data_IF_289113376805
#
_entry.id   IF_289113376805
#
_cell.length_a   1.000
_cell.length_b   1.000
_cell.length_c   1.000
_cell.angle_alpha   90.00
_cell.angle_beta   90.00
_cell.angle_gamma   90.00
#
_symmetry.space_group_name_H-M   'P 1'
#
loop_
_entity.id
_entity.type
_entity.pdbx_description
1 polymer ?
#
# COMPACT_ATOMS: atom_id res chain seq x y z
N UNK A 1 -26.39 3.29 7.00
CA UNK A 1 -26.25 3.99 7.59
C UNK A 1 -25.02 5.47 6.98
N UNK A 2 -23.76 5.02 7.05
CA UNK A 2 -22.88 5.59 6.00
C UNK A 2 -22.76 6.27 5.10
N UNK A 3 -23.25 4.77 4.41
CA UNK A 3 -23.37 4.14 2.73
C UNK A 3 -24.62 4.96 2.12
N UNK A 4 -25.17 4.64 2.83
CA UNK A 4 -26.94 5.65 2.76
C UNK A 4 -26.77 6.62 2.60
N UNK A 5 -26.19 7.51 3.40
CA UNK A 5 -25.37 9.00 3.29
C UNK A 5 -24.65 9.74 2.50
N UNK A 6 -23.87 8.49 1.89
CA UNK A 6 -22.97 8.54 0.87
C UNK A 6 -23.78 8.80 -0.45
N UNK A 7 -24.31 7.69 -1.11
CA UNK A 7 -25.47 7.92 -1.82
C UNK A 7 -26.52 9.32 -1.63
N UNK A 8 -26.79 9.83 -0.88
CA UNK A 8 -27.54 10.88 -0.90
C UNK A 8 -26.93 11.97 -1.10
N UNK A 9 -25.61 12.35 -0.97
CA UNK A 9 -24.80 13.15 -1.08
C UNK A 9 -23.95 13.53 -2.15
N UNK A 10 -23.36 12.40 -2.68
CA UNK A 10 -22.98 12.04 -4.14
C UNK A 10 -23.47 11.15 -4.94
N UNK A 11 -23.27 11.48 -6.55
CA UNK A 11 -23.52 10.53 -6.85
C UNK A 11 -22.28 9.41 -7.46
N UNK A 12 -22.34 8.46 -6.84
CA UNK A 12 -22.18 6.99 -6.98
C UNK A 12 -21.79 5.84 -8.12
N UNK A 13 -23.06 6.74 -9.23
CA UNK A 13 -23.09 5.46 -10.56
C UNK A 13 -21.59 5.24 -11.18
N UNK A 14 -20.31 6.49 -11.10
CA UNK A 14 -19.40 6.46 -11.77
C UNK A 14 -18.28 5.59 -10.89
N UNK A 15 -18.78 4.85 -9.43
CA UNK A 15 -17.95 4.81 -8.74
C UNK A 15 -17.59 2.65 -9.25
N UNK A 16 -16.27 2.79 -9.30
CA UNK A 16 -15.61 2.11 -10.03
C UNK A 16 -14.89 0.17 -8.73
N UNK A 17 -14.18 1.07 -7.83
CA UNK A 17 -13.99 0.34 -6.68
C UNK A 17 -14.48 0.70 -5.71
N UNK A 18 -15.12 0.21 -4.16
CA UNK A 18 -15.42 0.18 -2.70
C UNK A 18 -14.87 -1.19 -2.07
N UNK A 19 -13.61 -0.34 -1.87
CA UNK A 19 -12.79 -1.13 -0.69
C UNK A 19 -13.17 -0.95 0.67
N UNK A 20 -13.01 -1.95 1.51
CA UNK A 20 -13.30 -2.33 2.69
C UNK A 20 -11.82 -3.19 3.47
N UNK A 21 -11.04 -2.46 3.69
CA UNK A 21 -9.74 -3.31 4.92
C UNK A 21 -10.18 -4.20 6.52
N UNK A 22 -10.31 -5.27 6.64
CA UNK A 22 -10.37 -6.40 6.92
C UNK A 22 -9.33 -6.97 8.19
N UNK A 23 -9.53 -7.17 8.97
CA UNK A 23 -8.70 -8.13 9.76
C UNK A 23 -9.33 -9.67 9.88
N UNK A 24 -8.65 -10.85 9.86
CA UNK A 24 -9.59 -11.80 9.97
C UNK A 24 -9.89 -12.45 11.25
N UNK A 25 -9.54 -11.82 12.17
CA UNK A 25 -10.43 -12.14 13.53
C UNK A 25 -11.74 -11.82 13.63
N UNK A 26 -12.12 -10.50 13.02
CA UNK A 26 -13.22 -9.37 12.74
C UNK A 26 -14.19 -9.87 11.97
N UNK A 27 -14.16 -11.00 10.84
CA UNK A 27 -14.52 -11.16 10.13
C UNK A 27 -15.14 -12.57 9.39
N UNK A 28 -16.55 -12.73 9.53
CA UNK A 28 -16.63 -14.22 9.05
C UNK A 28 -17.48 -14.33 7.68
N UNK A 29 -18.27 -14.86 7.09
CA UNK A 29 -19.46 -14.87 6.32
C UNK A 29 -20.36 -14.19 6.03
N UNK A 30 -20.93 -13.98 7.49
CA UNK A 30 -21.97 -12.81 7.96
C UNK A 30 -21.37 -11.41 7.28
N UNK A 31 -20.33 -11.24 8.03
CA UNK A 31 -19.89 -9.93 7.57
C UNK A 31 -19.19 -9.42 6.49
N UNK A 32 -19.16 -10.37 5.72
CA UNK A 32 -18.64 -10.19 4.33
C UNK A 32 -19.95 -10.21 3.77
N UNK A 33 -20.80 -10.82 3.74
CA UNK A 33 -22.31 -10.90 3.39
C UNK A 33 -22.69 -9.29 3.08
N UNK A 34 -22.64 -8.69 4.87
CA UNK A 34 -23.43 -7.13 5.24
C UNK A 34 -22.30 -6.85 4.12
N UNK A 35 -21.33 -6.71 4.13
CA UNK A 35 -20.72 -5.66 3.28
C UNK A 35 -20.85 -5.63 1.82
N UNK A 36 -20.91 -6.77 0.93
CA UNK A 36 -21.44 -7.10 -0.44
C UNK A 36 -22.74 -6.43 -0.40
N UNK A 37 -23.71 -6.39 0.14
CA UNK A 37 -25.34 -5.76 0.57
C UNK A 37 -25.30 -4.16 0.71
N UNK A 38 -24.31 -4.07 0.80
CA UNK A 38 -24.20 -2.06 0.64
C UNK A 38 -23.74 -2.11 -0.83
N UNK A 39 -23.02 -2.88 -1.47
CA UNK A 39 -21.96 -2.41 -2.58
C UNK A 39 -20.28 -2.70 -2.46
N UNK A 40 -20.02 -2.44 -1.31
CA UNK A 40 -18.87 -3.20 -1.49
C UNK A 40 -18.04 -4.22 -2.22
N UNK A 41 -17.13 -3.78 -3.20
CA UNK A 41 -16.71 -5.04 -4.09
C UNK A 41 -15.36 -5.09 -4.68
N UNK A 42 -14.81 -4.64 -3.59
CA UNK A 42 -13.18 -5.51 -3.33
C UNK A 42 -13.01 -5.47 -1.33
N UNK A 43 -12.36 -6.63 -1.08
CA UNK A 43 -11.86 -6.36 0.28
C UNK A 43 -10.26 -6.81 0.31
N UNK A 44 -9.79 -5.75 1.10
CA UNK A 44 -8.42 -6.37 1.39
C UNK A 44 -8.21 -7.03 2.73
N UNK A 45 -7.88 -7.99 3.29
CA UNK A 45 -7.78 -9.22 3.93
C UNK A 45 -5.87 -8.84 4.67
N UNK A 46 -6.01 -8.29 6.11
CA UNK A 46 -4.60 -8.17 6.48
C UNK A 46 -3.91 -9.66 7.46
N UNK A 47 -4.10 -10.63 6.14
CA UNK A 47 -3.18 -11.92 6.90
C UNK A 47 -1.87 -12.39 7.42
N UNK A 48 -1.18 -10.87 6.20
CA UNK A 48 0.43 -10.69 7.11
C UNK A 48 1.47 -12.11 6.81
N UNK A 49 1.16 -13.04 7.26
CA UNK A 49 1.59 -14.27 7.35
C UNK A 49 0.74 -15.17 7.72
N UNK A 50 1.01 -16.43 6.36
CA UNK A 50 0.35 -17.75 6.43
C UNK A 50 1.38 -18.94 7.46
N UNK A 51 2.39 -17.58 7.97
CA UNK A 51 2.88 -18.89 9.09
C UNK A 51 3.19 -18.57 10.51
N UNK A 52 2.72 -19.91 12.09
CA UNK A 52 2.66 -19.86 12.96
C UNK A 52 3.90 -18.55 13.27
N UNK A 53 5.29 -18.63 12.88
CA UNK A 53 6.55 -18.31 12.95
C UNK A 53 6.54 -16.65 12.50
N UNK A 54 6.29 -16.62 11.62
CA UNK A 54 5.75 -15.32 10.87
C UNK A 54 4.87 -14.27 11.80
N UNK A 55 3.65 -14.69 12.28
CA UNK A 55 2.51 -13.98 13.06
C UNK A 55 2.56 -13.87 14.26
N UNK A 56 3.12 -14.89 15.04
CA UNK A 56 4.05 -14.38 16.29
C UNK A 56 5.55 -13.38 16.30
N UNK A 57 6.11 -13.58 15.49
CA UNK A 57 7.04 -12.34 14.80
C UNK A 57 6.30 -11.20 14.84
N UNK A 58 5.13 -10.55 13.92
CA UNK A 58 4.90 -9.55 13.65
C UNK A 58 4.19 -9.27 14.76
N UNK A 59 3.71 -9.90 15.57
CA UNK A 59 2.99 -9.70 17.06
C UNK A 59 1.52 -9.91 16.51
N UNK A 60 1.10 -10.51 15.38
CA UNK A 60 -0.59 -11.00 15.25
C UNK A 60 -1.37 -11.48 16.06
N UNK A 61 -2.67 -11.22 16.46
CA UNK A 61 -3.29 -12.63 17.51
C UNK A 61 -4.07 -13.30 16.83
N UNK A 62 -4.34 -13.15 15.51
CA UNK A 62 -5.20 -14.29 14.79
C UNK A 62 -4.11 -15.48 14.35
N UNK A 63 -4.51 -16.58 13.64
CA UNK A 63 -3.63 -17.56 13.71
C UNK A 63 -3.82 -17.88 11.89
N UNK A 64 -2.58 -18.86 11.45
CA UNK A 64 -3.35 -18.89 10.28
C UNK A 64 -4.40 -19.24 9.67
N UNK A 65 -5.17 -20.47 10.36
CA UNK A 65 -6.15 -21.11 10.17
C UNK A 65 -7.26 -20.18 9.90
N UNK A 66 -7.09 -18.92 11.16
CA UNK A 66 -8.20 -17.88 10.74
C UNK A 66 -7.94 -16.81 9.66
N UNK A 67 -7.12 -16.64 9.13
CA UNK A 67 -6.66 -16.23 7.88
C UNK A 67 -6.67 -16.70 6.51
N UNK A 68 -6.43 -17.94 6.43
CA UNK A 68 -7.14 -19.09 5.36
C UNK A 68 -8.89 -18.78 5.61
N UNK A 69 -9.37 -18.99 6.84
CA UNK A 69 -10.77 -19.09 6.78
C UNK A 69 -11.32 -17.67 6.70
N UNK A 70 -11.13 -16.97 7.02
CA UNK A 70 -11.63 -15.59 6.35
C UNK A 70 -11.45 -15.40 4.93
N UNK A 71 -10.38 -15.79 4.29
CA UNK A 71 -10.32 -15.45 2.59
C UNK A 71 -11.04 -16.48 1.75
N UNK A 72 -11.49 -17.67 2.87
CA UNK A 72 -12.48 -18.63 1.87
C UNK A 72 -14.12 -17.74 2.46
N UNK A 73 -14.40 -17.56 3.31
CA UNK A 73 -15.57 -17.43 3.64
C UNK A 73 -15.97 -15.44 2.90
N UNK A 74 -14.67 -14.80 2.19
CA UNK A 74 -14.95 -13.97 1.74
C UNK A 74 -15.36 -13.99 0.36
N UNK A 75 -15.02 -15.51 -0.44
CA UNK A 75 -14.84 -15.49 -1.53
C UNK A 75 -16.28 -16.60 -1.52
N UNK A 76 -16.94 -17.06 -0.43
CA UNK A 76 -18.03 -17.72 0.08
C UNK A 76 -19.04 -17.36 -0.24
N UNK A 77 -19.25 -15.59 0.36
CA UNK A 77 -20.04 -14.71 0.64
C UNK A 77 -20.48 -14.15 -0.76
N UNK A 78 -19.05 -14.12 -1.60
CA UNK A 78 -19.27 -13.77 -3.13
C UNK A 78 -18.82 -12.49 -3.78
N UNK A 79 -16.92 -12.35 -2.59
CA UNK A 79 -16.49 -11.24 -3.34
C UNK A 79 -15.88 -12.03 -4.18
N UNK A 80 -15.50 -11.44 -5.55
CA UNK A 80 -14.12 -11.47 -6.86
C UNK A 80 -12.89 -10.69 -6.24
N UNK A 81 -13.05 -9.62 -6.04
CA UNK A 81 -11.90 -8.86 -5.95
C UNK A 81 -11.95 -9.01 -4.36
N UNK A 82 -10.53 -10.39 -3.49
CA UNK A 82 -9.94 -10.03 -2.86
C UNK A 82 -8.49 -10.04 -2.64
N UNK A 83 -8.12 -8.61 -2.00
CA UNK A 83 -6.99 -8.72 -1.57
C UNK A 83 -6.40 -9.20 -0.05
N UNK A 84 -5.21 -9.48 -0.35
CA UNK A 84 -4.28 -9.98 0.87
C UNK A 84 -2.96 -9.43 1.45
N UNK A 85 -2.69 -8.72 2.69
CA UNK A 85 -1.63 -8.34 2.85
C UNK A 85 -0.52 -8.68 3.48
N UNK A 86 0.40 -8.65 2.96
CA UNK A 86 1.84 -9.79 3.64
C UNK A 86 2.91 -8.91 3.64
N UNK A 87 3.40 -9.15 4.82
CA UNK A 87 4.63 -8.71 5.70
C UNK A 87 5.85 -9.82 5.27
N UNK A 88 6.62 -9.68 4.65
CA UNK A 88 7.96 -10.29 4.78
C UNK A 88 9.41 -9.35 5.23
N UNK A 89 10.65 -10.18 4.77
CA UNK A 89 11.27 -9.53 5.46
C UNK A 89 11.59 -9.64 7.22
N UNK A 90 10.78 -10.17 7.73
CA UNK A 90 10.72 -10.18 9.42
C UNK A 90 11.50 -10.72 9.96
N UNK A 91 12.26 -10.67 11.20
CA UNK A 91 13.84 -11.33 11.57
C UNK A 91 13.34 -13.00 12.01
N UNK A 92 14.27 -13.53 11.99
CA UNK A 92 14.57 -14.90 11.32
C UNK A 92 13.88 -15.37 10.03
N UNK A 93 13.46 -14.38 9.24
CA UNK A 93 12.04 -15.30 8.32
C UNK A 93 13.45 -16.27 7.52
N UNK A 94 13.31 -17.31 6.77
CA UNK A 94 13.60 -17.96 6.33
C UNK A 94 12.97 -18.29 4.70
N UNK A 95 13.89 -18.35 3.58
CA UNK A 95 13.36 -18.99 2.14
C UNK A 95 11.89 -19.65 2.21
N UNK A 96 11.80 -20.57 3.35
CA UNK A 96 11.01 -21.75 3.39
C UNK A 96 9.78 -21.24 3.98
N UNK A 97 9.54 -20.42 4.82
CA UNK A 97 8.57 -19.42 5.07
C UNK A 97 7.98 -18.42 4.21
N UNK A 98 8.99 -18.20 3.26
CA UNK A 98 8.20 -17.29 2.20
C UNK A 98 7.43 -18.67 1.08
N UNK A 99 8.26 -19.62 0.67
CA UNK A 99 7.58 -20.59 -0.14
C UNK A 99 6.15 -21.67 0.36
N UNK A 100 5.80 -21.17 1.84
CA UNK A 100 5.06 -21.28 2.22
C UNK A 100 4.20 -20.59 2.10
N UNK A 101 4.09 -19.10 2.17
CA UNK A 101 3.38 -18.48 1.85
C UNK A 101 2.56 -18.49 0.25
N UNK A 102 3.96 -18.65 -0.73
CA UNK A 102 3.31 -18.93 -1.77
C UNK A 102 2.36 -20.26 -2.31
N UNK A 103 2.95 -21.11 -1.74
CA UNK A 103 2.10 -22.23 -1.69
C UNK A 103 -0.02 -21.72 -1.44
N UNK A 104 -0.05 -20.79 0.18
CA UNK A 104 -1.06 -20.44 0.05
C UNK A 104 -1.56 -19.55 -0.56
N UNK A 105 -0.72 -18.91 -1.27
CA UNK A 105 -1.13 -17.44 -2.35
C UNK A 105 -1.71 -18.65 -3.53
N UNK A 106 -1.05 -19.33 -3.65
CA UNK A 106 -1.39 -20.27 -5.01
C UNK A 106 -2.82 -21.38 -4.96
N UNK A 107 -2.80 -21.40 -3.51
CA UNK A 107 -3.91 -22.20 -3.02
C UNK A 107 -5.39 -21.10 -2.88
N UNK A 108 -5.11 -20.41 -2.26
CA UNK A 108 -5.93 -18.97 -2.19
C UNK A 108 -6.27 -17.97 -3.59
N UNK A 109 -5.48 -18.23 -4.00
CA UNK A 109 -5.79 -17.34 -5.90
C UNK A 109 -6.00 -16.09 -5.87
N UNK A 110 -5.92 -15.04 -4.73
CA UNK A 110 -6.11 -13.62 -4.29
C UNK A 110 -5.84 -12.91 -5.77
N UNK A 111 -7.24 -11.85 -6.26
CA UNK A 111 -6.64 -10.93 -7.09
C UNK A 111 -5.65 -10.17 -7.32
N UNK A 112 -5.91 -9.82 -6.08
CA UNK A 112 -4.52 -8.72 -5.40
C UNK A 112 -3.64 -9.04 -4.39
N UNK A 113 -2.45 -8.70 -4.28
CA UNK A 113 -1.44 -8.69 -3.32
C UNK A 113 -0.95 -7.19 -2.49
N UNK A 114 -0.76 -6.95 -1.53
CA UNK A 114 0.26 -6.37 -0.93
C UNK A 114 1.23 -6.80 0.33
N UNK A 115 2.51 -6.85 -0.39
CA UNK A 115 3.60 -7.64 -0.14
C UNK A 115 4.41 -6.65 0.40
N UNK A 116 4.46 -6.12 2.02
CA UNK A 116 5.03 -4.90 1.97
C UNK A 116 6.60 -5.96 3.03
N UNK A 117 7.97 -5.10 2.68
CA UNK A 117 8.72 -5.39 3.41
C UNK A 117 8.77 -4.51 4.56
N UNK A 118 9.05 -5.12 5.94
CA UNK A 118 8.88 -4.98 7.35
C UNK A 118 9.90 -3.51 7.66
N UNK A 119 8.76 -2.83 7.48
CA UNK A 119 9.56 -1.32 8.47
C UNK A 119 9.28 -1.43 9.85
N UNK A 120 10.25 -1.03 10.67
CA UNK A 120 10.28 -1.14 12.12
C UNK A 120 9.77 0.59 12.33
N UNK A 121 8.37 0.34 12.54
CA UNK A 121 8.31 1.64 13.47
C UNK A 121 8.52 1.78 14.57
N UNK A 122 9.55 3.23 14.87
CA UNK A 122 9.97 3.47 16.32
C UNK A 122 8.75 3.78 17.45
N UNK A 123 8.82 3.12 18.63
CA UNK A 123 8.10 2.68 19.90
C UNK A 123 7.33 1.82 19.96
N UNK A 124 7.04 0.39 18.62
CA UNK A 124 6.35 -0.47 18.54
C UNK A 124 7.04 -1.53 19.19
N UNK A 125 6.60 -2.58 19.87
CA UNK A 125 6.94 -3.98 20.81
C UNK A 125 8.28 -4.52 19.89
N UNK A 126 8.38 -4.63 18.30
CA UNK A 126 9.21 -4.79 17.60
C UNK A 126 10.35 -4.93 17.44
N UNK A 127 10.28 -2.91 17.31
CA UNK A 127 11.44 -2.31 17.24
C UNK A 127 11.81 -1.96 18.35
N UNK A 128 11.28 -2.17 19.55
CA UNK A 128 12.28 -2.62 20.75
C UNK A 128 13.09 -3.78 21.31
N UNK A 129 12.60 -5.05 21.00
CA UNK A 129 13.14 -6.07 20.70
C UNK A 129 14.81 -6.61 19.92
N UNK A 130 14.20 -5.36 18.45
CA UNK A 130 15.51 -5.53 17.47
C UNK A 130 16.73 -4.27 18.45
N UNK A 131 16.14 -3.38 19.12
CA UNK A 131 16.74 -2.28 19.90
C UNK A 131 18.02 -3.02 21.01
N UNK A 132 16.63 -3.99 21.63
CA UNK A 132 17.75 -4.62 22.64
C UNK A 132 18.57 -5.79 22.15
N UNK A 133 18.78 -6.15 20.75
CA UNK A 133 19.43 -7.35 20.75
C UNK A 133 18.59 -8.52 20.71
N UNK A 134 17.34 -8.50 21.25
CA UNK A 134 16.37 -10.11 21.36
C UNK A 134 15.97 -10.46 19.66
N UNK A 135 16.23 -9.84 18.52
CA UNK A 135 15.80 -10.07 17.38
C UNK A 135 16.71 -9.62 16.34
N UNK A 136 17.58 -9.98 15.22
CA UNK A 136 17.90 -9.61 14.38
C UNK A 136 17.52 -9.38 12.70
N UNK A 137 17.88 -7.70 12.23
CA UNK A 137 16.92 -7.66 10.99
C UNK A 137 17.87 -8.86 10.26
N UNK A 138 17.12 -9.28 8.83
CA UNK A 138 18.17 -9.70 7.78
C UNK A 138 18.69 -8.80 7.25
N UNK A 139 20.26 -9.02 6.80
CA UNK A 139 20.76 -8.24 6.02
C UNK A 139 20.31 -8.12 4.70
N UNK A 140 21.29 -6.72 3.93
CA UNK A 140 20.64 -6.78 2.40
C UNK A 140 20.50 -7.66 1.67
N UNK A 141 21.55 -8.38 1.83
CA UNK A 141 21.83 -9.75 0.86
C UNK A 141 20.51 -10.72 1.24
N UNK A 142 20.34 -10.95 2.72
CA UNK A 142 19.35 -11.73 2.79
C UNK A 142 17.56 -11.19 2.09
N UNK A 143 17.48 -9.87 2.75
CA UNK A 143 16.30 -9.43 1.90
C UNK A 143 15.87 -8.99 0.40
N UNK A 144 17.09 -8.80 -0.39
CA UNK A 144 17.46 -9.23 -1.63
C UNK A 144 16.89 -10.60 -2.26
N UNK A 145 17.41 -11.52 -1.43
CA UNK A 145 17.09 -13.56 -1.73
C UNK A 145 15.86 -13.16 -1.38
N UNK A 146 15.67 -12.92 -0.32
CA UNK A 146 13.47 -13.13 -0.13
C UNK A 146 12.94 -12.63 -1.02
N UNK A 147 13.09 -11.12 -1.42
CA UNK A 147 12.33 -10.59 -2.25
C UNK A 147 12.69 -11.13 -3.56
N UNK A 148 13.46 -11.73 -4.25
CA UNK A 148 13.76 -12.36 -5.40
C UNK A 148 12.50 -14.12 -5.14
N UNK A 149 12.89 -14.56 -4.29
CA UNK A 149 11.91 -15.78 -3.92
C UNK A 149 10.56 -14.90 -4.32
N UNK A 150 9.63 -14.00 -3.23
CA UNK A 150 8.40 -13.63 -3.42
C UNK A 150 8.05 -12.94 -5.40
N UNK A 151 9.01 -12.44 -5.46
CA UNK A 151 8.82 -11.67 -6.62
C UNK A 151 8.81 -12.84 -7.76
N UNK A 152 9.65 -13.82 -7.81
CA UNK A 152 9.48 -15.17 -8.88
C UNK A 152 8.13 -16.19 -8.69
N UNK A 153 8.20 -16.30 -7.24
CA UNK A 153 7.19 -16.92 -7.06
C UNK A 153 5.38 -16.23 -7.69
N UNK A 154 5.26 -15.36 -7.07
CA UNK A 154 4.45 -14.25 -8.05
C UNK A 154 4.06 -13.78 -9.37
N UNK A 155 4.89 -14.07 -9.70
CA UNK A 155 5.40 -13.67 -11.72
C UNK A 155 4.52 -14.86 -11.91
N UNK A 156 5.43 -16.38 -11.79
CA UNK A 156 4.70 -18.02 -11.93
C UNK A 156 3.85 -18.26 -11.97
N UNK A 157 2.66 -17.39 -10.83
CA UNK A 157 1.54 -17.25 -10.46
C UNK A 157 1.00 -16.61 -11.10
N UNK A 158 0.93 -15.67 -12.23
CA UNK A 158 0.52 -14.87 -13.29
C UNK A 158 0.15 -13.21 -12.33
N UNK A 159 1.21 -13.04 -11.41
CA UNK A 159 0.53 -12.02 -10.61
C UNK A 159 1.53 -11.11 -11.45
N UNK A 160 1.18 -9.37 -12.03
CA UNK A 160 1.92 -8.55 -11.94
C UNK A 160 2.12 -7.64 -11.21
N UNK A 161 3.71 -7.16 -10.40
CA UNK A 161 3.14 -5.63 -9.87
C UNK A 161 3.45 -4.69 -10.71
N UNK A 162 2.47 -3.67 -9.97
CA UNK A 162 2.16 -2.39 -10.71
C UNK A 162 2.85 -1.30 -9.70
N UNK A 163 3.65 -1.28 -8.72
CA UNK A 163 4.29 -0.75 -8.32
C UNK A 163 5.34 -1.44 -7.01
N UNK A 164 5.66 -0.43 -5.98
CA UNK A 164 6.74 -0.95 -5.27
C UNK A 164 6.30 -2.22 -4.49
N UNK A 165 5.01 -2.36 -3.32
CA UNK A 165 4.84 -3.19 -2.66
C UNK A 165 3.57 -4.06 -3.17
N UNK A 166 3.21 -3.71 -4.48
CA UNK A 166 1.56 -4.68 -4.96
C UNK A 166 1.43 -5.26 -6.20
N UNK A 167 0.92 -6.53 -6.57
CA UNK A 167 0.98 -7.29 -7.09
C UNK A 167 -0.03 -7.57 -7.71
N UNK A 168 -0.89 -8.03 -8.84
CA UNK A 168 -2.00 -8.50 -9.02
C UNK A 168 -2.52 -8.85 -10.19
N UNK A 169 -3.68 -9.74 -10.29
CA UNK A 169 -3.97 -10.65 -11.85
C UNK A 169 -4.37 -9.39 -12.23
N UNK A 170 -4.45 -9.45 -14.11
CA UNK A 170 -4.42 -8.13 -14.96
C UNK A 170 -5.92 -7.90 -14.59
N UNK A 171 -6.03 -6.39 -14.81
CA UNK A 171 -7.38 -5.90 -14.34
C UNK A 171 -7.85 -5.88 -13.24
N UNK A 172 -7.09 -6.20 -11.79
CA UNK A 172 -7.00 -6.31 -10.24
C UNK A 172 -6.31 -5.16 -9.96
N UNK A 173 -5.62 -4.11 -10.36
CA UNK A 173 -4.83 -3.33 -9.81
C UNK A 173 -5.53 -2.02 -8.86
N UNK A 174 -5.32 -1.97 -7.82
CA UNK A 174 -6.24 -1.31 -6.57
C UNK A 174 -6.24 0.30 -7.37
N UNK A 175 -7.28 0.73 -7.38
CA UNK A 175 -7.86 2.14 -7.90
C UNK A 175 -7.11 3.19 -6.58
N UNK A 176 -7.64 2.90 -5.02
CA UNK A 176 -7.26 3.29 -4.50
C UNK A 176 -5.78 3.95 -4.46
N UNK A 177 -5.16 2.74 -4.65
CA UNK A 177 -2.87 3.25 -4.60
C UNK A 177 -2.94 4.00 -5.67
N UNK A 178 -3.35 3.68 -7.01
CA UNK A 178 -3.06 4.56 -8.06
C UNK A 178 -3.43 5.98 -7.64
N UNK A 179 -4.53 6.73 -7.32
CA UNK A 179 -4.84 7.56 -7.08
C UNK A 179 -3.91 8.48 -5.85
N UNK A 180 -3.66 7.72 -4.85
CA UNK A 180 -1.98 8.31 -4.21
C UNK A 180 -0.63 8.76 -5.38
N UNK A 181 -0.40 7.44 -5.91
CA UNK A 181 0.84 6.97 -6.65
C UNK A 181 0.75 7.76 -8.07
N UNK A 182 -0.53 8.35 -8.58
CA UNK A 182 -0.77 9.26 -9.62
C UNK A 182 -0.74 10.73 -9.34
N UNK A 183 -0.70 11.40 -8.26
CA UNK A 183 -1.36 12.56 -7.17
C UNK A 183 -2.20 13.02 -8.12
N UNK A 184 -3.72 12.23 -7.65
CA UNK A 184 -5.05 12.54 -8.03
C UNK A 184 -5.36 13.27 -7.19
N UNK A 185 -6.35 13.68 -6.67
CA UNK A 185 -7.22 13.99 -5.71
C UNK A 185 -8.05 13.36 -5.13
N UNK A 186 -8.20 13.43 -3.65
CA UNK A 186 -8.86 12.55 -2.94
C UNK A 186 -9.55 13.57 -1.76
N UNK A 187 -10.43 13.01 -1.42
CA UNK A 187 -11.47 13.63 0.16
C UNK A 187 -11.00 12.74 1.37
N UNK A 188 -10.11 13.12 2.33
CA UNK A 188 -9.85 12.64 3.10
C UNK A 188 -11.24 12.93 4.40
N UNK A 189 -12.12 12.22 5.05
CA UNK A 189 -13.41 11.91 6.09
C UNK A 189 -12.88 10.87 7.24
N UNK A 190 -13.38 11.59 7.97
CA UNK A 190 -13.17 10.89 9.55
C UNK A 190 -11.93 11.50 10.24
N UNK A 191 -11.94 10.97 11.58
CA UNK A 191 -10.84 11.47 12.63
C UNK A 191 -9.49 11.23 12.28
N UNK A 192 -8.44 12.23 12.03
CA UNK A 192 -7.25 11.79 11.50
C UNK A 192 -7.21 12.07 10.20
N UNK A 193 -7.91 11.61 9.20
CA UNK A 193 -8.15 11.44 7.65
C UNK A 193 -7.30 12.50 7.35
N UNK A 194 -6.68 12.09 6.22
CA UNK A 194 -6.09 13.03 5.48
C UNK A 194 -6.25 13.01 4.15
N UNK A 195 -6.62 14.53 3.07
CA UNK A 195 -7.46 15.02 1.79
C UNK A 195 -5.93 15.54 0.97
N UNK A 196 -6.13 15.87 -0.20
CA UNK A 196 -5.76 16.69 -0.92
C UNK A 196 -6.18 17.26 -2.33
N UNK A 197 -6.65 18.40 -1.99
CA UNK A 197 -8.23 18.41 -3.29
C UNK A 197 -7.43 19.88 -3.35
N UNK A 198 -7.61 20.45 -4.78
CA UNK A 198 -7.42 21.83 -5.27
C UNK A 198 -5.87 22.28 -5.08
N UNK A 199 -4.97 21.37 -5.01
CA UNK A 199 -3.26 21.81 -4.54
C UNK A 199 -3.20 21.88 -3.30
N UNK A 200 -4.33 21.53 -2.68
CA UNK A 200 -3.95 21.34 -0.99
C UNK A 200 -4.39 20.07 -0.46
N UNK A 201 -3.54 20.35 0.74
CA UNK A 201 -2.84 19.34 1.77
C UNK A 201 -3.84 19.25 3.17
N UNK A 202 -4.66 18.69 3.17
CA UNK A 202 -5.42 18.92 4.53
C UNK A 202 -5.47 17.57 5.75
N UNK A 203 -6.01 18.03 7.00
CA UNK A 203 -5.57 16.61 8.03
C UNK A 203 -6.69 16.67 8.81
N UNK A 204 -7.63 16.23 9.20
CA UNK A 204 -8.65 15.89 9.87
C UNK A 204 -7.65 15.59 11.40
N UNK A 205 -8.45 16.53 12.56
CA UNK A 205 -8.13 16.36 14.12
C UNK A 205 -7.96 14.53 14.39
N UNK A 206 -6.90 14.66 15.34
CA UNK A 206 -6.33 13.28 15.78
C UNK A 206 -7.51 12.63 16.55
N UNK A 207 -7.72 13.32 17.61
CA UNK A 207 -8.46 13.50 19.05
C UNK A 207 -10.09 13.16 18.06
N UNK A 208 -10.74 12.42 18.62
CA UNK A 208 -12.37 11.65 18.49
C UNK A 208 -13.09 12.63 19.02
N UNK A 209 -12.94 13.06 20.23
CA UNK A 209 -13.89 14.06 21.15
C UNK A 209 -13.56 15.64 20.54
N UNK A 210 -12.71 16.49 19.57
CA UNK A 210 -12.61 17.62 19.07
C UNK A 210 -13.07 17.46 17.96
N UNK A 211 -12.84 16.32 17.05
CA UNK A 211 -13.11 16.26 15.71
C UNK A 211 -14.80 16.18 16.01
N UNK A 212 -15.58 15.60 16.64
CA UNK A 212 -16.69 14.99 16.65
C UNK A 212 -17.18 16.51 17.36
N UNK A 213 -17.04 17.21 17.99
CA UNK A 213 -17.05 18.58 18.81
C UNK A 213 -17.51 19.58 17.49
N UNK A 214 -16.51 19.92 16.67
CA UNK A 214 -16.24 20.67 15.56
C UNK A 214 -17.24 20.12 14.54
N UNK A 215 -17.80 19.07 14.05
CA UNK A 215 -18.82 18.13 13.28
C UNK A 215 -20.04 18.76 14.05
N UNK A 216 -20.52 18.99 15.29
CA UNK A 216 -21.84 18.64 15.45
C UNK A 216 -22.05 20.91 15.74
N UNK A 217 -21.05 21.32 15.74
CA UNK A 217 -20.60 22.73 15.88
C UNK A 217 -21.01 23.32 14.11
N UNK A 218 -21.28 22.58 13.20
CA UNK A 218 -21.04 22.99 11.61
C UNK A 218 -19.91 23.08 11.24
N UNK A 219 -18.65 22.74 12.18
CA UNK A 219 -17.07 23.58 11.82
C UNK A 219 -16.85 22.35 10.58
N UNK A 220 -15.81 22.84 10.00
CA UNK A 220 -14.71 21.47 9.67
C UNK A 220 -13.91 20.86 10.48
N UNK A 221 -13.50 19.99 10.59
CA UNK A 221 -12.59 19.17 11.60
C UNK A 221 -11.10 19.56 11.28
N UNK A 222 -10.90 20.18 10.58
CA UNK A 222 -9.41 20.29 10.00
C UNK A 222 -8.05 20.63 11.31
N UNK A 223 -7.45 20.08 11.56
CA UNK A 223 -5.95 20.15 12.05
C UNK A 223 -5.03 21.08 11.40
N UNK A 224 -5.19 20.96 10.52
CA UNK A 224 -4.12 21.66 9.22
C UNK A 224 -4.43 21.43 8.04
N UNK A 225 -4.26 22.58 7.11
CA UNK A 225 -4.62 22.75 5.75
C UNK A 225 -3.54 23.43 5.29
N UNK A 226 -2.69 22.79 4.26
CA UNK A 226 -1.19 23.28 3.89
C UNK A 226 -1.74 23.60 2.03
N UNK A 227 -1.52 24.78 1.66
CA UNK A 227 -1.57 25.09 0.41
C UNK A 227 -0.36 25.01 -0.35
N UNK A 228 0.17 23.71 -1.06
CA UNK A 228 1.41 23.45 -1.96
C UNK A 228 1.90 24.23 -3.08
N UNK A 229 2.80 24.73 -3.01
CA UNK A 229 3.19 25.67 -4.56
C UNK A 229 3.64 24.10 -5.51
N UNK A 230 3.80 25.24 -6.53
CA UNK A 230 4.05 24.40 -7.86
C UNK A 230 5.41 23.62 -8.16
N UNK A 231 6.28 23.79 -6.99
CA UNK A 231 7.99 23.07 -6.86
C UNK A 231 7.49 22.02 -6.15
N UNK A 232 6.54 22.12 -4.89
CA UNK A 232 6.47 21.06 -4.37
C UNK A 232 5.27 19.95 -4.44
N UNK A 233 4.42 20.71 -5.36
CA UNK A 233 3.73 19.76 -6.18
C UNK A 233 4.17 18.53 -7.37
N UNK A 234 5.66 19.20 -7.98
CA UNK A 234 6.46 18.88 -8.50
C UNK A 234 7.40 17.55 -8.12
N UNK A 235 7.61 17.88 -6.82
CA UNK A 235 8.58 17.13 -6.21
C UNK A 235 7.85 15.99 -5.59
N UNK A 236 6.82 16.41 -5.40
CA UNK A 236 5.54 15.19 -4.83
C UNK A 236 5.49 14.62 -6.24
N UNK A 237 4.84 15.06 -7.12
CA UNK A 237 4.87 13.97 -8.42
C UNK A 237 5.72 13.04 -9.01
N UNK A 238 6.99 13.73 -8.62
CA UNK A 238 7.94 12.87 -9.19
C UNK A 238 8.31 11.75 -8.23
N UNK A 239 8.36 12.06 -6.66
CA UNK A 239 8.70 11.35 -5.76
C UNK A 239 7.53 10.00 -5.85
N UNK A 240 6.02 10.36 -5.72
CA UNK A 240 4.97 9.38 -5.90
C UNK A 240 5.41 8.67 -7.16
N UNK A 241 5.50 8.77 -8.39
CA UNK A 241 5.51 8.34 -9.86
C UNK A 241 6.42 7.39 -9.79
N UNK A 242 7.36 7.69 -9.38
CA UNK A 242 9.32 6.61 -9.48
C UNK A 242 8.53 5.15 -8.64
N UNK A 243 7.54 5.53 -7.80
CA UNK A 243 7.22 4.27 -6.86
C UNK A 243 6.14 3.25 -8.10
N UNK A 244 5.33 3.66 -9.09
CA UNK A 244 4.89 3.00 -10.00
C UNK A 244 6.18 2.09 -10.89
N UNK A 245 6.01 0.78 -11.06
CA UNK A 245 6.73 0.18 -12.63
C UNK A 245 6.61 0.89 -13.49
N UNK A 246 5.65 1.72 -13.72
CA UNK A 246 5.92 2.58 -15.42
C UNK A 246 6.72 3.83 -14.88
N UNK A 247 6.79 4.59 -13.44
CA UNK A 247 7.63 5.39 -13.18
C UNK A 247 6.83 6.79 -14.17
N UNK A 248 8.14 7.36 -14.37
CA UNK A 248 7.36 8.79 -14.93
C UNK A 248 7.38 8.58 -16.47
N UNK A 249 6.46 9.26 -17.33
CA UNK A 249 6.08 9.73 -18.45
C UNK A 249 7.30 10.02 -19.23
N UNK A 250 7.46 9.21 -20.32
CA UNK A 250 8.81 9.92 -21.42
C UNK A 250 9.30 11.11 -21.32
N UNK A 251 8.32 12.09 -21.63
CA UNK A 251 9.01 13.44 -21.74
C UNK A 251 9.58 13.99 -20.36
N UNK A 252 9.72 12.85 -19.09
CA UNK A 252 10.13 13.47 -17.83
C UNK A 252 11.80 12.94 -18.34
N UNK A 253 11.45 11.91 -19.09
CA UNK A 253 13.28 11.52 -18.96
C UNK A 253 14.42 11.84 -18.62
N UNK A 254 14.21 13.35 -18.69
CA UNK A 254 15.60 14.68 -18.70
C UNK A 254 15.62 14.83 -17.39
N UNK A 255 14.49 14.93 -16.23
CA UNK A 255 14.84 14.79 -15.07
C UNK A 255 15.94 13.85 -13.95
N UNK A 256 15.64 12.61 -14.90
CA UNK A 256 16.41 11.47 -14.12
C UNK A 256 18.16 11.89 -14.24
N UNK A 257 19.07 11.73 -13.26
CA UNK A 257 20.61 12.29 -13.45
C UNK A 257 20.84 11.27 -14.32
N UNK A 258 21.97 12.11 -15.56
CA UNK A 258 23.01 10.79 -16.07
C UNK A 258 23.51 9.56 -15.53
N UNK A 259 24.08 9.77 -14.09
CA UNK A 259 24.67 8.62 -13.59
C UNK A 259 23.48 7.61 -13.00
N UNK A 260 22.23 8.39 -12.82
CA UNK A 260 21.87 6.63 -12.25
C UNK A 260 20.82 6.38 -13.50
N UNK A 261 20.77 6.64 -14.88
CA UNK A 261 20.41 6.35 -15.55
C UNK A 261 20.60 4.48 -15.94
N UNK A 262 21.09 4.00 -15.82
CA UNK A 262 21.50 2.75 -15.55
C UNK A 262 20.30 1.78 -14.26
N UNK A 263 20.09 2.19 -13.48
CA UNK A 263 19.38 1.69 -12.32
C UNK A 263 17.54 1.78 -12.81
N UNK A 264 17.19 2.94 -14.27
CA UNK A 264 16.22 2.56 -15.10
C UNK A 264 15.89 1.88 -15.93
N UNK A 265 14.57 1.55 -16.54
CA UNK A 265 13.58 1.07 -17.50
C UNK A 265 13.05 1.45 -18.34
N UNK A 266 13.45 1.20 -19.78
CA UNK A 266 11.94 2.12 -20.52
C UNK A 266 10.80 0.97 -20.60
N UNK A 267 9.65 1.34 -20.36
CA UNK A 267 8.51 0.13 -21.03
C UNK A 267 7.29 0.82 -21.05
N UNK A 268 6.76 0.35 -22.24
CA UNK A 268 5.37 1.29 -22.61
C UNK A 268 5.45 2.58 -22.70
N UNK A 269 4.63 3.46 -21.69
CA UNK A 269 4.75 4.74 -22.48
C UNK A 269 5.24 5.02 -20.97
N UNK A 270 6.41 4.66 -20.21
CA UNK A 270 7.10 5.47 -18.98
C UNK A 270 8.03 4.72 -19.01
N UNK A 271 9.36 5.47 -17.85
CA UNK A 271 10.60 5.18 -17.43
C UNK A 271 10.42 5.03 -15.89
N UNK A 272 10.74 4.03 -15.18
CA UNK A 272 10.83 2.91 -13.95
C UNK A 272 11.93 2.52 -13.61
N UNK A 273 12.06 2.47 -12.00
CA UNK A 273 13.36 1.63 -11.58
C UNK A 273 13.30 0.28 -12.29
N UNK A 274 13.78 0.00 -12.32
CA UNK A 274 14.11 -1.18 -12.44
C UNK A 274 13.81 -2.48 -11.15
N UNK A 275 13.70 -3.45 -11.27
CA UNK A 275 13.01 -4.69 -10.63
C UNK A 275 14.24 -5.16 -9.85
N UNK A 276 15.49 -4.81 -10.27
CA UNK A 276 17.06 -5.48 -8.77
C UNK A 276 17.18 -4.54 -8.39
N UNK A 277 16.49 -3.42 -8.61
CA UNK A 277 17.13 -1.74 -7.69
C UNK A 277 15.79 -1.39 -6.74
N UNK A 278 14.80 -1.91 -6.52
CA UNK A 278 13.29 -1.81 -5.92
C UNK A 278 14.00 -1.57 -4.55
N UNK A 279 14.73 -2.39 -4.16
CA UNK A 279 15.14 -1.88 -2.19
C UNK A 279 15.64 -1.07 -2.52
N UNK A 280 16.33 -0.46 -3.34
CA UNK A 280 17.25 1.01 -3.33
C UNK A 280 16.37 2.08 -4.09
N UNK A 281 15.16 1.95 -3.94
CA UNK A 281 13.71 3.03 -3.99
C UNK A 281 14.10 4.09 -4.08
N UNK A 282 14.28 4.12 -2.89
CA UNK A 282 14.11 5.52 -1.67
C UNK A 282 15.21 6.30 -2.38
N UNK A 283 16.35 5.75 -2.33
CA UNK A 283 17.49 6.81 -2.14
C UNK A 283 17.33 6.71 -3.71
N UNK A 284 17.08 6.29 -4.62
CA UNK A 284 17.50 6.54 -6.30
C UNK A 284 16.04 7.53 -6.26
N UNK A 285 15.21 8.11 -5.48
CA UNK A 285 14.62 8.45 -5.66
C UNK A 285 14.61 10.11 -5.29
N UNK A 286 15.45 10.06 -3.78
CA UNK A 286 15.87 10.79 -3.28
C UNK A 286 16.48 11.58 -3.97
N UNK A 287 17.75 11.05 -4.52
CA UNK A 287 18.52 11.23 -5.19
C UNK A 287 17.88 12.10 -6.66
N UNK A 288 17.26 11.69 -7.27
CA UNK A 288 16.45 12.14 -8.36
C UNK A 288 15.68 13.92 -8.02
N UNK A 289 15.00 13.56 -6.77
CA UNK A 289 14.37 14.86 -6.07
C UNK A 289 15.73 15.71 -6.54
N UNK A 290 17.02 15.78 -5.37
CA UNK A 290 18.06 16.29 -5.07
C UNK A 290 18.51 17.27 -6.17
N UNK A 291 18.39 16.13 -7.40
CA UNK A 291 19.45 16.12 -8.59
C UNK A 291 18.00 17.76 -9.27
N UNK A 292 16.91 17.83 -8.92
CA UNK A 292 16.28 18.78 -9.94
C UNK A 292 15.86 20.09 -8.79
N UNK A 293 15.75 20.12 -7.25
CA UNK A 293 15.52 21.14 -6.73
C UNK A 293 16.75 21.90 -7.01
N UNK A 294 18.35 21.53 -7.31
CA UNK A 294 19.56 21.62 -7.18
C UNK A 294 19.28 22.45 -9.04
N UNK A 295 18.35 21.75 -9.96
CA UNK A 295 18.52 22.63 -11.14
C UNK A 295 17.52 23.88 -11.20
N UNK A 296 16.14 23.63 -9.92
CA UNK A 296 15.64 24.87 -10.20
C UNK A 296 16.18 26.16 -9.30
N UNK A 297 16.78 25.73 -8.74
CA UNK A 297 17.28 26.67 -7.73
C UNK A 297 18.55 27.74 -8.53
N UNK A 298 19.13 27.06 -9.87
CA UNK A 298 19.89 27.57 -10.86
C UNK A 298 19.60 28.80 -12.06
N UNK A 299 17.73 28.30 -11.74
CA UNK A 299 17.00 29.06 -12.88
C UNK A 299 16.58 30.42 -12.35
#
# INVERSE_FOLDING_TARGET
ALVDELHRVLDLSALKEFTVECNPENYSYREFRELLSIGVNRVSIGVQSFTPKGLRTLGRSHSAEKAVEAVISAREAGFENVSLDLIYGYPDQEPSDLRQELRWIEELRPTHLSAYLLTLHEGTPLHLRVHRGELSLPSEEELCRLHGILSDGLRELGYERYEISNWSLPGYRCRHNLVYWNLEEFFGLGVSAWGFVEGRRYCNLKDLAGYRRRILEGRRPLKTEIPLSEEELFEEFLMLRLRLRRGLPHRYRHLIPPHLRGFFEEGGEGIGIREEYLLLSDEIITEVLLYNSHRNARR
#
